data_IF_156779388909
#
_entry.id   IF_156779388909
#
_cell.length_a   1.000
_cell.length_b   1.000
_cell.length_c   1.000
_cell.angle_alpha   90.00
_cell.angle_beta   90.00
_cell.angle_gamma   90.00
#
_symmetry.space_group_name_H-M   'P 1'
#
loop_
_entity.id
_entity.type
_entity.pdbx_description
1 polymer ?
#
# COMPACT_ATOMS: atom_id res chain seq x y z
N UNK A 1 -50.27 -11.98 21.53
CA UNK A 1 -50.15 -13.39 22.17
C UNK A 1 -48.33 -12.74 23.09
N UNK A 2 -48.86 -12.34 24.50
CA UNK A 2 -47.96 -11.82 25.60
C UNK A 2 -47.65 -13.60 26.06
N UNK A 3 -46.49 -13.55 26.78
CA UNK A 3 -45.96 -14.06 28.21
C UNK A 3 -44.37 -13.80 28.06
N UNK A 4 -44.37 -12.88 28.80
CA UNK A 4 -44.05 -13.19 30.47
C UNK A 4 -42.65 -13.27 31.00
N UNK A 5 -42.06 -12.09 32.11
CA UNK A 5 -40.99 -12.73 32.58
C UNK A 5 -41.75 -13.74 33.94
N UNK A 6 -40.28 -13.98 34.75
CA UNK A 6 -39.56 -14.11 36.14
C UNK A 6 -37.96 -14.76 35.82
N UNK A 7 -37.02 -14.60 36.18
CA UNK A 7 -36.35 -14.05 37.93
C UNK A 7 -35.93 -14.94 38.05
N UNK A 8 -34.62 -15.88 38.64
CA UNK A 8 -34.49 -16.33 40.03
C UNK A 8 -33.56 -17.51 40.13
N UNK A 9 -32.67 -17.80 40.22
CA UNK A 9 -31.49 -17.99 40.91
C UNK A 9 -30.13 -18.11 40.88
N UNK A 10 -29.16 -17.63 41.45
CA UNK A 10 -27.60 -17.78 41.54
C UNK A 10 -27.41 -19.19 42.08
N UNK A 11 -26.87 -19.88 41.41
CA UNK A 11 -26.08 -21.19 41.81
C UNK A 11 -24.43 -20.88 41.34
N UNK A 12 -23.94 -20.48 42.19
CA UNK A 12 -22.39 -20.35 41.88
C UNK A 12 -21.72 -22.01 42.21
N UNK A 13 -21.44 -22.58 40.92
CA UNK A 13 -21.19 -23.94 41.22
C UNK A 13 -19.53 -23.60 39.89
N UNK A 14 -18.46 -23.49 40.77
CA UNK A 14 -17.40 -23.32 40.63
C UNK A 14 -16.90 -24.21 39.32
N UNK A 15 -16.72 -23.88 38.27
CA UNK A 15 -16.51 -25.42 37.15
C UNK A 15 -14.70 -24.47 37.06
N UNK A 16 -14.07 -25.15 37.11
CA UNK A 16 -12.79 -25.10 36.45
C UNK A 16 -12.60 -25.05 35.14
N UNK A 17 -12.87 -24.38 34.15
CA UNK A 17 -13.02 -23.44 32.85
C UNK A 17 -11.57 -24.58 32.23
N UNK A 18 -11.09 -25.45 31.96
CA UNK A 18 -9.99 -25.63 31.39
C UNK A 18 -9.35 -24.98 30.23
N UNK A 19 -8.71 -23.45 30.28
CA UNK A 19 -8.09 -22.91 29.08
C UNK A 19 -8.12 -23.56 28.12
N UNK A 20 -8.80 -23.96 27.10
CA UNK A 20 -8.48 -23.75 25.68
C UNK A 20 -7.71 -23.15 25.28
N UNK A 21 -6.26 -23.14 25.36
CA UNK A 21 -4.86 -22.73 24.47
C UNK A 21 -5.92 -22.03 23.27
N UNK A 22 -6.05 -20.93 23.05
CA UNK A 22 -6.10 -20.06 21.53
C UNK A 22 -4.74 -20.66 20.78
N UNK A 23 -4.66 -21.75 20.49
CA UNK A 23 -3.26 -22.07 19.64
C UNK A 23 -3.72 -20.68 18.16
N UNK A 24 -3.07 -19.95 18.77
CA UNK A 24 -3.11 -18.41 17.71
C UNK A 24 -2.71 -19.86 16.27
N UNK A 25 -3.34 -19.54 15.02
CA UNK A 25 -2.89 -19.61 14.17
C UNK A 25 -1.28 -19.33 13.73
N UNK A 26 -0.78 -19.55 14.05
CA UNK A 26 0.69 -19.19 13.24
C UNK A 26 0.49 -19.83 11.71
N UNK A 27 0.14 -18.40 10.99
CA UNK A 27 0.56 -18.64 9.72
C UNK A 27 1.74 -19.23 9.31
N UNK A 28 1.65 -20.65 8.51
CA UNK A 28 2.88 -20.97 8.46
C UNK A 28 3.70 -20.39 7.18
N UNK A 29 5.03 -20.42 7.69
CA UNK A 29 5.52 -19.32 6.89
C UNK A 29 5.48 -19.47 5.19
N UNK A 30 5.30 -18.68 4.39
CA UNK A 30 5.35 -19.11 3.30
C UNK A 30 6.11 -19.82 2.70
N UNK A 31 5.98 -20.72 1.74
CA UNK A 31 7.08 -21.30 1.08
C UNK A 31 7.75 -20.69 0.20
N UNK A 32 9.03 -21.25 -0.36
CA UNK A 32 9.79 -21.13 -0.55
C UNK A 32 9.21 -20.78 -2.50
N UNK A 33 8.17 -19.43 -2.71
CA UNK A 33 7.63 -19.71 -4.11
C UNK A 33 8.66 -19.91 -5.70
N UNK A 34 9.69 -20.40 -5.31
CA UNK A 34 10.83 -20.57 -6.55
C UNK A 34 10.31 -20.92 -7.83
N UNK A 35 11.34 -20.96 -9.22
CA UNK A 35 10.95 -21.89 -9.84
C UNK A 35 10.82 -23.11 -10.08
N UNK A 36 10.31 -23.85 -9.26
CA UNK A 36 9.89 -25.35 -8.38
C UNK A 36 8.26 -25.91 -9.60
N UNK A 37 8.18 -25.44 -10.44
CA UNK A 37 7.45 -25.79 -11.08
C UNK A 37 6.11 -25.95 -10.02
N UNK A 38 5.47 -25.48 -9.41
CA UNK A 38 4.27 -25.73 -8.32
C UNK A 38 3.70 -24.05 -8.22
N UNK A 39 2.48 -24.39 -8.37
CA UNK A 39 1.21 -22.77 -8.18
C UNK A 39 1.56 -22.77 -6.40
N UNK A 40 2.31 -21.37 -6.02
CA UNK A 40 2.37 -20.83 -5.09
C UNK A 40 0.87 -20.00 -4.58
N UNK A 41 0.88 -19.58 -3.29
CA UNK A 41 0.00 -18.48 -2.71
C UNK A 41 0.91 -17.80 -1.91
N UNK A 42 1.21 -16.45 -2.54
CA UNK A 42 2.15 -15.61 -2.22
C UNK A 42 1.22 -14.58 -1.92
N UNK A 43 1.31 -14.07 -0.35
CA UNK A 43 0.66 -13.23 0.64
C UNK A 43 0.97 -11.76 0.52
N UNK A 44 0.18 -10.53 0.43
CA UNK A 44 1.18 -9.84 0.71
C UNK A 44 0.42 -8.75 1.82
N UNK A 45 0.67 -7.97 2.99
CA UNK A 45 0.23 -7.00 3.65
C UNK A 45 0.68 -5.33 4.17
N UNK A 46 -0.06 -4.32 4.78
CA UNK A 46 0.73 -3.65 4.57
C UNK A 46 -0.04 -2.07 4.11
N UNK A 47 0.65 -1.05 3.42
CA UNK A 47 -0.37 -0.12 3.37
C UNK A 47 -1.36 -0.18 2.58
N UNK A 48 -2.04 0.89 3.40
CA UNK A 48 -3.68 1.49 2.64
C UNK A 48 -3.50 1.74 1.47
N UNK A 49 -3.08 3.00 1.78
CA UNK A 49 -2.72 3.57 0.26
C UNK A 49 -2.32 2.99 -1.18
N UNK A 50 -1.26 1.67 -0.38
CA UNK A 50 -0.96 1.01 -2.30
C UNK A 50 -2.09 0.20 -2.50
N UNK A 51 -2.92 -0.91 -1.38
CA UNK A 51 -3.75 -1.84 -1.13
C UNK A 51 -4.50 -1.88 -2.51
N UNK A 52 -5.03 -0.82 -3.18
CA UNK A 52 -5.84 -0.80 -4.59
C UNK A 52 -4.94 -1.15 -6.02
N UNK A 53 -3.83 -0.06 -5.55
CA UNK A 53 -2.87 -0.50 -7.06
C UNK A 53 -2.19 -2.10 -6.88
N UNK A 54 -1.68 -2.58 -5.99
CA UNK A 54 -1.58 -4.07 -5.86
C UNK A 54 -2.70 -4.73 -6.08
N UNK A 55 -3.69 -5.07 -5.68
CA UNK A 55 -4.44 -5.99 -5.85
C UNK A 55 -5.20 -6.15 -7.61
N UNK A 56 -4.95 -4.64 -8.37
CA UNK A 56 -4.62 -4.35 -9.40
C UNK A 56 -3.92 -5.21 -10.21
N UNK A 57 -2.75 -4.88 -9.98
CA UNK A 57 -1.42 -5.40 -10.23
C UNK A 57 -0.95 -7.18 -10.36
N UNK A 58 -1.69 -7.73 -9.00
CA UNK A 58 -1.53 -8.59 -8.53
C UNK A 58 -2.32 -9.35 -9.59
N UNK A 59 -3.73 -8.98 -10.32
CA UNK A 59 -4.63 -9.61 -10.95
C UNK A 59 -4.07 -9.75 -12.15
N UNK A 60 -3.69 -8.52 -12.64
CA UNK A 60 -2.47 -9.22 -14.18
C UNK A 60 -1.57 -10.14 -14.20
N UNK A 61 -1.09 -9.86 -13.24
CA UNK A 61 0.66 -10.93 -12.70
C UNK A 61 -0.33 -12.13 -12.75
N UNK A 62 -1.11 -12.48 -11.68
CA UNK A 62 -2.07 -13.67 -12.39
C UNK A 62 -2.64 -14.02 -13.18
N UNK A 63 -3.07 -13.23 -13.95
CA UNK A 63 -3.52 -13.48 -15.44
C UNK A 63 -2.23 -14.39 -16.47
N UNK A 64 -1.05 -14.06 -16.08
CA UNK A 64 0.08 -14.76 -16.80
C UNK A 64 -0.16 -16.44 -17.31
N UNK A 65 -0.14 -16.53 -18.92
CA UNK A 65 -0.32 -17.65 -19.02
C UNK A 65 0.49 -18.90 -18.45
N UNK A 66 1.38 -18.68 -18.29
CA UNK A 66 2.42 -19.26 -17.56
C UNK A 66 2.97 -20.46 -18.01
N UNK A 67 3.40 -21.55 -17.48
CA UNK A 67 3.93 -22.91 -18.27
C UNK A 67 2.77 -23.82 -18.57
N UNK A 68 2.76 -24.54 -19.32
CA UNK A 68 1.86 -25.75 -19.82
C UNK A 68 1.21 -26.65 -18.65
N UNK A 69 0.20 -26.77 -18.14
CA UNK A 69 -0.43 -27.45 -17.18
C UNK A 69 -1.20 -28.51 -17.77
N UNK A 70 -1.07 -29.90 -16.96
CA UNK A 70 -1.94 -31.31 -17.56
C UNK A 70 -3.52 -30.83 -17.06
N UNK A 71 -3.76 -31.03 -18.08
CA UNK A 71 -5.80 -31.63 -17.85
C UNK A 71 -6.00 -32.49 -17.71
N UNK A 72 -5.43 -33.69 -18.07
CA UNK A 72 -5.68 -35.24 -18.48
C UNK A 72 -6.66 -35.47 -17.27
N UNK A 73 -7.90 -35.98 -17.53
CA UNK A 73 -9.35 -36.40 -16.51
C UNK A 73 -7.97 -37.25 -15.81
N UNK A 74 -8.78 -37.00 -14.29
CA UNK A 74 -8.67 -37.52 -13.29
C UNK A 74 -8.94 -39.46 -13.71
N UNK A 75 -9.52 -39.86 -14.54
CA UNK A 75 -10.28 -41.20 -15.17
C UNK A 75 -8.66 -42.13 -15.99
N UNK A 76 -7.81 -40.80 -16.34
CA UNK A 76 -6.76 -41.79 -17.42
C UNK A 76 -5.83 -41.83 -17.02
N UNK A 77 -5.68 -41.16 -15.81
CA UNK A 77 -4.32 -41.57 -15.15
C UNK A 77 -3.97 -41.04 -13.81
N UNK A 78 -4.71 -41.46 -12.72
CA UNK A 78 -4.60 -40.79 -11.14
C UNK A 78 -3.06 -40.77 -10.86
N UNK A 79 -2.42 -41.08 -11.28
CA UNK A 79 -0.67 -40.51 -10.96
C UNK A 79 -0.02 -40.05 -11.43
N UNK A 80 -0.57 -39.49 -12.39
CA UNK A 80 0.11 -38.17 -13.49
C UNK A 80 -1.52 -36.63 -13.42
N UNK A 81 -2.00 -37.09 -12.23
CA UNK A 81 -3.17 -35.04 -12.22
C UNK A 81 -1.92 -34.77 -11.48
N UNK A 82 -1.44 -33.89 -12.00
CA UNK A 82 -0.41 -32.82 -11.89
C UNK A 82 -1.66 -31.07 -11.81
N UNK A 83 -2.59 -31.69 -10.76
CA UNK A 83 -3.06 -30.07 -10.38
C UNK A 83 -2.40 -29.11 -9.59
N UNK A 84 -2.17 -28.36 -9.92
CA UNK A 84 -1.45 -26.89 -9.78
C UNK A 84 0.32 -27.04 -9.99
N UNK A 85 0.82 -27.91 -10.57
CA UNK A 85 2.14 -27.80 -11.20
C UNK A 85 2.76 -27.73 -12.73
N UNK A 86 3.39 -27.52 -13.07
CA UNK A 86 3.88 -27.50 -14.58
C UNK A 86 4.27 -28.71 -15.36
N UNK A 87 3.45 -28.99 -16.12
CA UNK A 87 3.98 -30.12 -17.20
C UNK A 87 5.97 -30.62 -17.30
N UNK A 88 6.27 -31.69 -16.70
CA UNK A 88 7.74 -31.60 -16.68
C UNK A 88 7.79 -32.84 -17.61
N UNK A 89 9.17 -32.12 -18.08
CA UNK A 89 9.55 -33.52 -19.45
C UNK A 89 8.95 -33.24 -20.84
N UNK A 90 8.13 -31.97 -21.16
CA UNK A 90 7.94 -31.70 -22.29
C UNK A 90 8.11 -30.37 -23.03
N UNK A 91 8.29 -30.15 -24.51
CA UNK A 91 8.73 -29.04 -24.97
C UNK A 91 7.90 -27.76 -24.40
N UNK A 92 8.20 -26.97 -23.40
CA UNK A 92 7.13 -25.74 -22.89
C UNK A 92 7.54 -24.65 -23.52
N UNK A 93 6.91 -23.90 -24.75
CA UNK A 93 6.79 -22.47 -24.64
C UNK A 93 7.19 -21.58 -24.31
N UNK A 94 8.76 -21.43 -23.64
CA UNK A 94 9.40 -20.95 -22.79
C UNK A 94 9.15 -19.12 -23.25
N UNK A 95 8.42 -19.00 -24.05
CA UNK A 95 7.71 -17.30 -24.76
C UNK A 95 7.16 -16.60 -23.19
N UNK A 96 7.07 -16.69 -22.16
CA UNK A 96 6.32 -16.72 -20.73
C UNK A 96 7.30 -16.40 -19.60
N UNK A 97 8.99 -16.18 -19.65
CA UNK A 97 9.57 -16.10 -18.65
C UNK A 97 10.02 -15.10 -18.13
N UNK A 98 8.92 -13.85 -18.93
CA UNK A 98 8.58 -12.73 -18.25
C UNK A 98 7.57 -12.65 -17.79
N UNK A 99 6.92 -13.10 -17.21
CA UNK A 99 5.65 -13.64 -16.31
C UNK A 99 5.37 -13.91 -15.69
N UNK A 100 4.29 -14.62 -14.57
CA UNK A 100 3.70 -15.56 -13.70
C UNK A 100 4.37 -16.74 -13.90
N UNK A 101 5.06 -17.74 -14.07
CA UNK A 101 5.94 -18.63 -14.89
C UNK A 101 5.04 -19.86 -14.08
N UNK A 102 5.27 -20.22 -12.71
CA UNK A 102 4.39 -21.03 -11.75
C UNK A 102 3.22 -20.87 -11.84
N UNK A 103 2.31 -20.17 -12.42
CA UNK A 103 0.93 -20.05 -12.20
C UNK A 103 0.61 -19.59 -10.72
N UNK A 104 1.58 -18.85 -10.25
CA UNK A 104 1.25 -17.98 -8.94
C UNK A 104 0.25 -17.42 -8.75
N UNK A 105 -0.77 -17.22 -7.37
CA UNK A 105 -1.34 -16.73 -6.68
C UNK A 105 -1.43 -16.00 -5.87
N UNK A 106 -1.17 -14.43 -6.33
CA UNK A 106 -0.83 -13.28 -5.24
C UNK A 106 -2.09 -12.72 -4.67
N UNK A 107 -2.16 -12.31 -3.54
CA UNK A 107 -3.47 -12.09 -2.56
C UNK A 107 -3.08 -10.98 -1.70
N UNK A 108 -2.89 -9.83 -1.26
CA UNK A 108 -3.47 -8.34 -0.73
C UNK A 108 -4.30 -9.01 0.15
N UNK A 109 -4.02 -9.30 1.69
CA UNK A 109 -5.02 -8.98 2.95
C UNK A 109 -5.47 -7.78 2.83
N UNK A 110 -6.22 -7.49 3.64
CA UNK A 110 -7.06 -6.16 4.07
C UNK A 110 -5.28 -5.76 5.18
N UNK A 111 -5.33 -4.04 4.55
CA UNK A 111 -4.44 -3.11 5.00
C UNK A 111 -4.20 -3.07 6.71
N UNK A 112 -2.85 -2.94 7.24
CA UNK A 112 -2.68 -2.78 8.68
C UNK A 112 -1.56 -1.44 8.59
N UNK A 113 -1.22 -0.93 7.64
CA UNK A 113 -0.44 0.39 7.57
C UNK A 113 0.91 -0.51 6.99
N UNK A 114 1.57 0.87 6.67
CA UNK A 114 2.81 0.52 6.17
C UNK A 114 4.04 -0.21 7.52
N UNK A 115 4.61 0.28 8.36
CA UNK A 115 4.61 0.03 9.45
C UNK A 115 4.59 -1.45 9.69
N UNK A 116 3.30 -1.61 10.04
CA UNK A 116 3.01 -3.07 10.35
C UNK A 116 3.13 -4.11 9.53
N UNK A 117 3.22 -4.23 8.17
CA UNK A 117 3.03 -4.95 7.26
C UNK A 117 4.75 -5.12 6.95
N UNK A 118 5.70 -3.96 7.05
CA UNK A 118 7.40 -4.00 7.23
C UNK A 118 7.82 -5.00 8.21
N UNK A 119 6.93 -4.89 9.14
CA UNK A 119 7.60 -5.45 10.68
C UNK A 119 6.87 -6.96 10.54
N UNK A 120 5.69 -7.23 9.62
CA UNK A 120 5.05 -8.74 9.22
C UNK A 120 5.89 -9.56 8.65
N UNK A 121 6.33 -8.71 7.20
CA UNK A 121 7.46 -9.44 6.01
C UNK A 121 8.98 -9.83 6.90
N UNK A 122 9.04 -8.64 7.79
CA UNK A 122 10.63 -8.77 8.63
C UNK A 122 10.33 -10.31 9.58
N UNK A 123 9.37 -10.86 10.15
CA UNK A 123 8.78 -11.62 10.63
C UNK A 123 8.36 -12.79 10.56
N UNK A 124 8.59 -13.04 8.96
CA UNK A 124 8.31 -13.81 7.85
C UNK A 124 6.51 -14.79 8.01
N UNK A 125 5.35 -13.80 8.21
CA UNK A 125 4.37 -13.76 8.63
C UNK A 125 3.64 -13.69 6.99
N UNK A 126 3.99 -12.52 6.19
CA UNK A 126 3.60 -12.41 4.98
C UNK A 126 5.32 -12.76 3.67
N UNK A 127 4.71 -13.06 2.77
CA UNK A 127 5.56 -12.97 1.47
C UNK A 127 6.00 -11.68 1.04
N UNK A 128 5.33 -10.65 0.57
CA UNK A 128 5.98 -9.11 0.87
C UNK A 128 5.33 -8.20 1.61
N UNK A 129 5.74 -7.35 1.89
CA UNK A 129 4.75 -6.09 2.57
C UNK A 129 4.42 -4.58 0.94
N UNK A 130 3.78 -4.10 1.49
CA UNK A 130 3.01 -3.00 0.89
C UNK A 130 3.50 -1.62 1.82
N UNK A 131 4.21 -0.72 1.29
CA UNK A 131 4.52 0.43 1.90
C UNK A 131 4.44 1.77 1.24
N UNK A 132 3.99 2.81 1.55
CA UNK A 132 3.67 4.18 1.30
C UNK A 132 4.70 4.82 2.02
N UNK A 133 5.79 4.86 2.69
CA UNK A 133 6.96 5.63 3.18
C UNK A 133 8.24 4.25 2.82
N UNK A 134 9.75 5.15 2.70
CA UNK A 134 10.51 4.77 2.47
C UNK A 134 11.03 3.94 3.83
N UNK A 135 12.21 2.83 3.35
CA UNK A 135 13.15 2.19 4.35
C UNK A 135 13.64 2.99 5.71
N UNK A 136 13.45 2.65 6.92
CA UNK A 136 13.68 3.53 8.44
C UNK A 136 15.38 3.45 8.43
N UNK A 137 16.33 4.30 9.00
CA UNK A 137 17.47 4.37 9.40
C UNK A 137 18.01 3.05 9.93
N UNK A 138 17.23 2.37 10.37
CA UNK A 138 17.39 1.14 11.37
C UNK A 138 16.63 0.03 11.23
N UNK A 139 16.72 -1.71 11.34
CA UNK A 139 16.15 -2.90 11.34
C UNK A 139 15.28 -2.91 10.18
N UNK A 140 15.57 -2.20 8.87
CA UNK A 140 14.94 -2.86 7.79
C UNK A 140 16.12 -2.92 6.74
N UNK A 141 17.67 -3.25 7.21
CA UNK A 141 18.44 -3.58 6.28
C UNK A 141 18.42 -4.72 5.48
N UNK A 142 17.79 -5.85 5.87
CA UNK A 142 17.44 -6.85 5.35
C UNK A 142 16.81 -6.80 4.41
N UNK A 143 15.83 -5.93 3.98
CA UNK A 143 14.70 -5.78 2.74
C UNK A 143 15.23 -5.05 1.85
N UNK A 144 14.15 -5.05 0.66
CA UNK A 144 14.20 -4.54 -0.41
C UNK A 144 12.96 -3.23 -0.76
N UNK A 145 13.03 -1.84 -0.63
CA UNK A 145 11.82 -1.00 -1.16
C UNK A 145 12.02 -0.91 -2.36
N UNK A 146 11.24 -1.55 -3.36
CA UNK A 146 10.84 -0.78 -4.74
C UNK A 146 10.08 -0.19 -4.97
N UNK A 147 10.15 1.02 -5.57
CA UNK A 147 9.74 2.12 -6.09
C UNK A 147 8.78 2.22 -7.20
N UNK A 148 7.81 1.58 -6.85
CA UNK A 148 6.61 1.26 -7.64
C UNK A 148 5.94 2.57 -8.74
N UNK A 149 6.00 3.14 -7.57
CA UNK A 149 5.16 4.59 -7.84
C UNK A 149 5.37 5.63 -7.65
N UNK A 150 5.19 6.77 -7.53
CA UNK A 150 5.04 8.41 -6.97
C UNK A 150 3.68 8.82 -6.57
N UNK A 151 3.85 9.55 -5.74
CA UNK A 151 2.34 10.20 -4.98
C UNK A 151 3.05 11.65 -4.21
N UNK A 152 2.05 12.17 -3.66
CA UNK A 152 2.29 13.63 -3.06
C UNK A 152 1.77 13.37 -1.62
N UNK A 153 0.82 13.81 -0.68
CA UNK A 153 0.50 14.34 0.33
C UNK A 153 -0.03 15.82 0.30
N UNK A 154 -1.57 15.71 -0.03
CA UNK A 154 -2.21 17.20 0.72
C UNK A 154 -2.75 17.49 1.91
N UNK A 155 -2.95 18.25 2.15
CA UNK A 155 -3.55 19.29 2.84
C UNK A 155 -4.86 19.06 2.88
N UNK A 156 -5.77 18.85 3.51
CA UNK A 156 -7.09 18.62 3.27
C UNK A 156 -8.33 19.23 4.48
N UNK A 157 -9.34 20.51 3.91
CA UNK A 157 -10.34 20.32 4.89
C UNK A 157 -11.67 20.28 4.43
N UNK A 158 -12.64 20.09 5.06
CA UNK A 158 -13.98 19.70 4.57
C UNK A 158 -14.75 20.80 4.93
N UNK A 159 -16.27 20.58 5.06
CA UNK A 159 -17.44 21.24 5.74
C UNK A 159 -17.78 22.32 4.21
N UNK A 160 -17.10 24.21 4.61
CA UNK A 160 -18.07 25.20 4.37
C UNK A 160 -16.47 25.77 4.41
N UNK A 161 -15.75 25.21 4.54
CA UNK A 161 -14.14 25.51 4.23
C UNK A 161 -13.67 25.78 2.86
N UNK A 162 -13.59 26.78 2.11
CA UNK A 162 -12.89 26.74 1.31
C UNK A 162 -11.63 27.39 0.94
N UNK A 163 -10.56 26.16 0.47
CA UNK A 163 -9.03 26.37 0.70
C UNK A 163 -8.69 27.08 0.07
N UNK A 164 -7.46 28.06 0.28
CA UNK A 164 -6.55 28.76 -0.29
C UNK A 164 -4.88 27.83 0.00
N UNK A 165 -4.16 28.65 0.17
CA UNK A 165 -2.81 28.12 -0.01
C UNK A 165 -2.03 28.15 1.70
N UNK A 166 -1.36 27.12 1.69
CA UNK A 166 -0.82 26.72 2.94
C UNK A 166 0.75 27.20 2.85
N UNK A 167 1.76 27.83 3.74
CA UNK A 167 3.28 27.00 3.80
C UNK A 167 3.86 25.85 4.67
N UNK A 168 4.72 25.75 4.35
CA UNK A 168 5.10 24.35 5.17
C UNK A 168 5.42 25.47 6.53
N UNK A 169 5.62 26.39 6.77
CA UNK A 169 5.36 26.91 8.32
C UNK A 169 4.58 27.18 9.11
N UNK A 170 3.04 27.40 8.15
CA UNK A 170 1.68 27.41 8.49
C UNK A 170 1.71 25.72 8.87
N UNK A 171 1.08 24.51 8.02
CA UNK A 171 1.34 23.74 8.20
C UNK A 171 2.06 23.26 9.78
N UNK A 172 3.64 23.04 9.81
CA UNK A 172 4.16 23.13 11.15
C UNK A 172 3.61 23.42 12.56
N UNK A 173 3.12 24.65 12.15
CA UNK A 173 2.09 25.60 13.31
C UNK A 173 1.30 24.84 13.19
N UNK A 174 0.63 24.68 12.51
CA UNK A 174 -0.88 23.58 12.87
C UNK A 174 -0.45 22.65 13.70
N UNK A 175 0.28 21.44 13.05
CA UNK A 175 0.90 20.50 14.16
C UNK A 175 1.57 20.67 15.00
N UNK A 176 2.13 21.50 15.68
CA UNK A 176 2.91 21.51 17.03
C UNK A 176 1.92 22.82 17.68
N UNK A 177 0.97 23.07 17.18
CA UNK A 177 -0.27 23.88 18.05
C UNK A 177 0.06 25.20 18.45
N UNK A 178 0.73 25.83 17.76
CA UNK A 178 1.83 27.40 17.75
C UNK A 178 0.41 28.36 16.84
N UNK A 179 -0.32 27.71 15.81
CA UNK A 179 -0.96 27.69 15.29
C UNK A 179 -2.72 27.33 15.48
N UNK A 180 -3.40 28.13 16.15
CA UNK A 180 -4.86 27.59 16.45
C UNK A 180 -5.85 27.77 16.20
N UNK A 181 -6.19 29.00 15.40
CA UNK A 181 -7.18 29.99 15.25
C UNK A 181 -7.00 30.07 13.21
N UNK A 182 -7.92 29.74 12.70
CA UNK A 182 -7.96 30.02 11.13
C UNK A 182 -7.84 31.44 10.76
N UNK A 183 -7.93 32.48 11.37
CA UNK A 183 -7.95 34.17 11.43
C UNK A 183 -6.58 34.07 10.76
N UNK A 184 -5.60 32.96 11.34
CA UNK A 184 -3.77 33.23 11.34
C UNK A 184 -3.28 32.62 9.71
N UNK A 185 -4.68 32.73 9.09
CA UNK A 185 -4.46 31.84 7.47
C UNK A 185 -4.89 32.59 6.68
N UNK A 186 -4.50 33.51 5.62
CA UNK A 186 -4.66 34.54 4.40
C UNK A 186 -5.93 33.67 4.31
N UNK A 187 -6.80 35.22 4.21
CA UNK A 187 -8.27 34.73 3.59
C UNK A 187 -9.11 33.70 4.62
N UNK A 188 -9.18 33.03 5.47
CA UNK A 188 -9.94 32.48 6.15
C UNK A 188 -10.94 33.16 7.18
N UNK A 189 -11.67 32.77 7.60
CA UNK A 189 -12.71 33.33 8.62
C UNK A 189 -12.24 32.88 9.92
N UNK A 190 -12.07 33.18 11.15
CA UNK A 190 -11.69 32.90 12.05
C UNK A 190 -12.56 31.87 12.85
N UNK A 191 -11.77 30.61 13.97
CA UNK A 191 -12.49 29.56 14.26
C UNK A 191 -11.33 28.65 14.95
N UNK A 192 -11.54 28.18 15.81
CA UNK A 192 -10.72 27.31 16.38
C UNK A 192 -9.91 26.02 15.13
N UNK A 193 -8.62 25.79 15.29
CA UNK A 193 -8.50 24.49 14.14
C UNK A 193 -7.78 23.57 14.82
N UNK A 194 -8.76 22.61 13.77
CA UNK A 194 -8.77 20.56 14.63
C UNK A 194 -8.02 20.45 13.89
N UNK A 195 -6.52 20.21 14.14
CA UNK A 195 -5.57 18.97 13.09
C UNK A 195 -5.82 17.84 13.51
N UNK A 196 -6.41 16.60 12.85
CA UNK A 196 -6.77 15.70 13.04
C UNK A 196 -5.61 14.75 12.68
N UNK A 197 -4.76 13.75 13.80
CA UNK A 197 -4.06 12.46 13.41
C UNK A 197 -4.38 11.50 12.77
N UNK A 198 -3.37 10.53 12.31
CA UNK A 198 -3.42 9.13 11.48
C UNK A 198 -3.13 8.32 12.61
N UNK A 199 -3.20 7.16 12.12
CA UNK A 199 -3.13 5.60 12.89
C UNK A 199 -1.63 5.66 12.66
N UNK A 200 -0.81 5.11 14.00
CA UNK A 200 0.30 5.02 13.91
C UNK A 200 1.26 4.04 13.44
N UNK A 201 0.84 3.17 12.37
CA UNK A 201 1.27 2.19 11.67
C UNK A 201 1.71 3.01 9.91
N UNK A 202 0.99 3.59 10.04
CA UNK A 202 0.62 4.48 8.21
C UNK A 202 1.90 4.90 7.81
N UNK A 203 1.90 4.53 6.74
CA UNK A 203 3.21 5.10 5.87
C UNK A 203 2.84 6.98 5.64
N UNK A 204 1.70 7.01 4.99
CA UNK A 204 1.25 8.06 4.78
C UNK A 204 1.60 9.62 6.30
N UNK A 205 1.52 8.47 7.64
CA UNK A 205 1.88 9.65 8.60
C UNK A 205 3.47 9.83 8.93
N UNK A 206 4.28 8.64 8.46
CA UNK A 206 5.39 8.69 8.60
C UNK A 206 6.43 9.56 7.44
N UNK A 207 6.09 9.90 6.64
CA UNK A 207 6.40 10.69 5.70
C UNK A 207 5.68 11.68 6.09
N UNK A 208 4.78 12.34 6.48
CA UNK A 208 4.18 13.78 7.24
C UNK A 208 4.83 13.75 8.06
N UNK A 209 4.88 12.83 9.38
CA UNK A 209 5.99 13.43 10.31
C UNK A 209 7.33 13.74 10.07
N UNK A 210 8.06 13.50 8.84
CA UNK A 210 9.25 13.83 8.43
C UNK A 210 9.15 14.63 8.33
N UNK A 211 8.23 15.33 6.80
CA UNK A 211 7.88 16.82 6.46
C UNK A 211 8.24 17.70 7.81
N UNK A 212 7.10 17.44 8.65
CA UNK A 212 7.06 18.13 10.06
C UNK A 212 8.29 18.59 11.03
N UNK A 213 9.09 17.04 10.79
CA UNK A 213 10.16 16.93 11.86
C UNK A 213 9.77 16.94 12.92
N UNK A 214 8.97 16.52 13.28
CA UNK A 214 7.99 16.00 14.72
C UNK A 214 7.04 15.44 14.13
N UNK A 215 6.63 14.32 15.38
CA UNK A 215 5.10 13.31 15.71
C UNK A 215 3.73 14.25 15.08
N UNK A 216 3.58 13.66 13.71
CA UNK A 216 1.74 14.53 13.83
C UNK A 216 0.72 14.17 14.72
N UNK A 217 1.01 13.36 15.41
CA UNK A 217 -0.08 13.14 16.91
C UNK A 217 0.20 13.43 17.83
N UNK A 218 1.29 14.68 17.96
CA UNK A 218 1.66 14.95 19.43
C UNK A 218 1.18 16.60 19.91
N UNK A 219 1.15 16.80 20.73
CA UNK A 219 0.46 18.07 21.08
C UNK A 219 -0.83 17.99 21.48
N UNK A 220 -1.30 18.90 22.13
CA UNK A 220 -2.59 19.22 22.93
C UNK A 220 -3.84 19.99 22.17
N UNK A 221 -3.28 20.60 21.13
CA UNK A 221 -4.69 20.44 20.07
C UNK A 221 -5.16 19.50 19.37
N UNK A 222 -4.43 18.18 19.00
CA UNK A 222 -4.56 17.27 18.27
C UNK A 222 -5.82 16.39 18.07
N UNK A 223 -6.36 16.02 17.56
CA UNK A 223 -7.88 15.65 17.60
C UNK A 223 -7.78 14.09 16.84
N UNK A 224 -8.46 13.16 17.77
CA UNK A 224 -8.55 11.88 17.19
C UNK A 224 -10.47 11.83 17.33
N UNK A 225 -10.15 10.63 16.67
CA UNK A 225 -12.03 10.08 16.56
C UNK A 225 -12.68 10.36 18.34
N UNK A 226 -13.61 10.44 18.26
CA UNK A 226 -14.40 10.16 19.68
C UNK A 226 -14.32 8.84 20.01
N UNK A 227 -14.28 7.88 19.49
CA UNK A 227 -13.65 6.48 19.80
C UNK A 227 -12.07 6.47 20.45
N UNK A 228 -11.85 7.62 20.72
CA UNK A 228 -9.94 7.36 20.83
C UNK A 228 -8.71 7.21 19.56
N UNK A 229 -9.39 6.45 19.17
CA UNK A 229 -8.66 5.82 17.66
C UNK A 229 -8.20 7.09 16.87
N UNK A 230 -7.02 6.86 16.11
CA UNK A 230 -6.63 7.95 15.11
C UNK A 230 -7.80 7.45 13.72
N UNK A 231 -8.06 7.92 12.83
CA UNK A 231 -8.66 7.37 11.62
C UNK A 231 -7.37 6.57 10.86
N UNK A 232 -7.69 5.82 9.86
CA UNK A 232 -7.00 5.08 8.73
C UNK A 232 -6.70 6.15 7.59
N UNK A 233 -5.51 6.31 7.01
CA UNK A 233 -4.59 6.83 6.06
C UNK A 233 -5.87 6.71 5.02
N UNK A 234 -6.43 8.09 4.28
CA UNK A 234 -6.66 7.85 3.08
C UNK A 234 -8.52 7.91 3.02
N UNK A 235 -8.79 7.84 4.23
CA UNK A 235 -10.27 7.39 4.61
C UNK A 235 -10.83 8.52 5.76
N UNK A 236 -12.00 9.48 4.49
CA UNK A 236 -12.30 10.62 5.28
C UNK A 236 -13.72 10.49 5.79
N UNK A 237 -14.46 9.26 5.66
CA UNK A 237 -15.76 9.01 6.07
C UNK A 237 -15.64 8.79 7.61
N UNK A 238 -14.95 8.41 8.43
CA UNK A 238 -15.01 8.30 10.07
C UNK A 238 -14.86 10.23 11.03
N UNK A 239 -14.05 10.76 9.75
CA UNK A 239 -13.94 11.66 10.24
C UNK A 239 -14.85 13.09 9.86
N UNK A 240 -15.80 12.97 8.67
CA UNK A 240 -17.25 13.20 8.32
C UNK A 240 -18.28 13.40 9.29
N UNK A 241 -17.64 12.23 9.65
CA UNK A 241 -19.03 11.48 10.50
C UNK A 241 -19.16 11.31 12.05
N UNK A 242 -17.82 12.14 12.25
CA UNK A 242 -17.69 12.15 13.97
C UNK A 242 -18.22 13.66 14.08
N UNK A 243 -19.37 13.41 15.18
CA UNK A 243 -19.99 14.85 16.06
C UNK A 243 -19.06 15.48 17.32
N UNK A 244 -17.55 14.84 16.83
CA UNK A 244 -16.87 15.14 17.89
C UNK A 244 -15.26 15.97 17.24
N UNK A 245 -15.57 16.05 15.70
CA UNK A 245 -14.70 16.53 14.68
C UNK A 245 -15.47 17.83 13.96
N UNK A 246 -15.03 19.14 14.18
CA UNK A 246 -15.83 20.14 13.56
C UNK A 246 -15.84 20.33 12.30
N UNK A 247 -16.54 20.01 11.37
CA UNK A 247 -16.33 19.97 10.09
C UNK A 247 -15.83 21.17 9.43
N UNK A 248 -16.08 22.81 10.04
CA UNK A 248 -15.55 23.21 9.14
C UNK A 248 -14.02 23.72 10.34
N UNK A 249 -13.80 23.42 10.95
CA UNK A 249 -12.59 23.36 11.85
C UNK A 249 -11.41 22.06 10.95
N UNK A 250 -11.83 20.81 10.85
CA UNK A 250 -10.95 19.89 10.91
C UNK A 250 -9.81 20.38 9.71
N UNK A 251 -8.64 20.02 9.72
CA UNK A 251 -7.42 20.01 8.36
C UNK A 251 -6.93 18.35 8.98
N UNK A 252 -7.23 17.86 8.10
CA UNK A 252 -6.46 16.48 7.69
C UNK A 252 -5.27 16.49 6.72
N UNK A 253 -4.45 15.32 6.41
CA UNK A 253 -3.45 15.29 5.22
C UNK A 253 -3.98 13.74 4.27
N UNK A 254 -3.50 13.55 3.51
CA UNK A 254 -4.20 12.44 2.41
C UNK A 254 -3.11 12.36 1.53
N UNK A 255 -3.21 11.06 0.53
CA UNK A 255 -3.01 10.89 -0.85
C UNK A 255 -3.25 11.42 -1.49
N UNK A 256 -2.31 12.19 -2.48
CA UNK A 256 -3.40 13.20 -3.61
C UNK A 256 -3.74 12.12 -4.83
N UNK A 257 -2.95 10.81 -5.24
CA UNK A 257 -3.50 9.53 -5.65
C UNK A 257 -4.59 9.26 -5.10
N UNK A 258 -4.84 8.95 -4.04
CA UNK A 258 -6.22 8.04 -3.20
C UNK A 258 -7.50 9.45 -3.36
N UNK A 259 -6.86 10.83 -3.13
CA UNK A 259 -8.22 11.97 -3.79
C UNK A 259 -8.49 11.83 -4.63
N UNK A 260 -7.49 11.96 -5.83
CA UNK A 260 -8.39 11.88 -7.43
C UNK A 260 -8.81 10.55 -7.38
N UNK A 261 -8.55 9.51 -7.28
CA UNK A 261 -9.50 8.04 -7.64
C UNK A 261 -10.33 7.77 -6.82
N UNK A 262 -10.27 8.20 -5.62
CA UNK A 262 -11.58 7.39 -4.91
C UNK A 262 -12.54 8.74 -4.18
N UNK A 263 -13.37 9.57 -5.11
CA UNK A 263 -14.28 10.12 -4.66
C UNK A 263 -15.33 9.86 -2.98
N UNK A 264 -15.46 8.71 -3.06
CA UNK A 264 -16.37 7.95 -2.05
C UNK A 264 -15.26 8.07 -0.60
N UNK A 265 -14.26 7.87 -1.06
CA UNK A 265 -13.07 8.27 0.36
C UNK A 265 -12.91 9.56 0.57
N UNK A 266 -12.45 10.54 -0.65
CA UNK A 266 -12.16 11.48 -0.40
C UNK A 266 -13.84 12.29 0.40
N UNK A 267 -15.06 11.83 -0.13
CA UNK A 267 -16.14 12.80 0.55
C UNK A 267 -15.90 14.20 0.27
N UNK A 268 -16.57 15.12 0.58
CA UNK A 268 -16.54 16.65 0.49
C UNK A 268 -15.24 17.38 0.83
N UNK A 269 -14.28 16.85 0.91
CA UNK A 269 -13.13 17.17 1.10
C UNK A 269 -12.62 17.83 0.32
N UNK A 270 -11.91 19.13 0.00
CA UNK A 270 -11.41 19.93 -0.42
C UNK A 270 -9.67 20.48 -0.27
N UNK A 271 -8.83 19.82 -1.23
CA UNK A 271 -7.36 20.30 -1.36
C UNK A 271 -6.80 21.43 -1.53
N UNK A 272 -5.94 21.51 -0.13
CA UNK A 272 -5.20 23.34 -0.58
C UNK A 272 -4.02 22.77 -1.34
N UNK A 273 -3.63 24.17 -2.17
CA UNK A 273 -2.34 24.56 -2.40
C UNK A 273 -0.96 24.79 -1.18
N UNK A 274 -0.08 23.96 -1.23
CA UNK A 274 1.29 24.10 -0.52
C UNK A 274 2.18 24.74 -0.93
N UNK A 275 3.05 26.09 -0.62
CA UNK A 275 3.58 26.81 -1.43
C UNK A 275 3.40 27.37 -2.44
N UNK A 276 1.77 27.68 -2.36
CA UNK A 276 1.57 28.44 -3.77
C UNK A 276 1.40 27.03 -4.99
N UNK A 277 1.66 25.94 -4.68
CA UNK A 277 2.04 24.47 -5.65
C UNK A 277 0.74 23.64 -5.13
N UNK A 278 -0.12 23.32 -6.34
CA UNK A 278 -1.25 22.25 -6.06
C UNK A 278 -0.42 21.48 -7.00
N UNK A 279 -1.10 19.99 -6.20
CA UNK A 279 -0.85 18.81 -6.26
C UNK A 279 -1.20 17.99 -7.25
N UNK A 280 -0.59 18.06 -8.22
CA UNK A 280 -0.70 17.87 -9.92
C UNK A 280 0.42 16.21 -10.34
N UNK A 281 -0.21 15.52 -11.52
CA UNK A 281 0.83 15.06 -11.89
C UNK A 281 2.04 15.27 -12.02
N UNK A 282 2.16 16.61 -12.48
CA UNK A 282 3.45 16.85 -13.26
C UNK A 282 4.03 17.69 -12.08
N UNK A 283 3.38 18.64 -10.86
CA UNK A 283 3.84 18.98 -9.80
C UNK A 283 5.09 18.31 -8.49
N UNK A 284 4.33 16.71 -8.81
CA UNK A 284 5.20 15.83 -8.20
C UNK A 284 5.61 14.99 -9.12
N UNK A 285 5.69 14.43 -10.22
CA UNK A 285 6.52 14.11 -10.77
C UNK A 285 7.68 14.66 -10.74
N UNK A 286 7.86 16.14 -10.80
CA UNK A 286 9.22 17.20 -10.71
C UNK A 286 9.61 17.35 -9.70
N UNK A 287 8.89 17.27 -8.70
CA UNK A 287 9.25 17.68 -7.23
C UNK A 287 8.74 19.25 -7.07
N UNK A 288 7.98 19.89 -7.60
CA UNK A 288 8.11 21.12 -7.22
C UNK A 288 6.70 21.48 -6.62
N UNK A 289 6.24 20.19 -6.02
CA UNK A 289 5.35 20.05 -5.23
C UNK A 289 6.03 19.49 -3.61
N UNK A 290 5.73 20.19 -2.54
CA UNK A 290 6.89 20.16 -2.24
C UNK A 290 6.55 18.92 -0.76
N UNK A 291 5.29 17.90 -0.76
CA UNK A 291 5.67 16.52 -0.24
C UNK A 291 5.44 15.65 -1.09
N UNK A 292 6.23 15.23 -1.90
CA UNK A 292 6.16 14.11 -2.44
C UNK A 292 6.37 12.83 -1.87
N UNK A 293 6.41 11.44 -2.49
CA UNK A 293 6.95 10.64 -1.77
C UNK A 293 7.24 9.41 -3.34
N UNK A 294 7.89 8.47 -2.77
CA UNK A 294 7.68 7.26 -3.51
C UNK A 294 6.81 6.15 -3.04
N UNK A 295 6.00 5.06 -3.41
CA UNK A 295 5.23 4.29 -2.91
C UNK A 295 6.11 2.92 -3.34
N UNK A 296 6.16 1.89 -2.40
CA UNK A 296 6.75 0.72 -2.61
C UNK A 296 6.14 -0.81 -1.97
N UNK A 297 6.68 -1.61 -3.30
CA UNK A 297 6.59 -2.98 -2.91
C UNK A 297 7.87 -3.72 -2.30
N UNK A 298 7.42 -4.18 -0.81
CA UNK A 298 8.96 -4.44 -0.43
C UNK A 298 8.96 -6.14 -0.19
N UNK A 299 10.45 -6.67 -0.84
CA UNK A 299 10.08 -7.60 0.25
C UNK A 299 11.86 -7.89 0.74
N UNK A 300 12.09 -9.37 1.37
CA UNK A 300 13.25 -9.42 1.83
C UNK A 300 14.45 -9.67 0.62
N UNK A 301 15.42 -9.43 1.09
CA UNK A 301 16.74 -9.46 -0.03
C UNK A 301 17.12 -10.79 -0.38
N UNK A 302 16.59 -11.71 0.20
CA UNK A 302 16.53 -12.96 -0.08
C UNK A 302 15.80 -13.67 -1.49
N UNK A 303 14.86 -13.05 -1.56
CA UNK A 303 13.58 -12.83 -2.17
C UNK A 303 14.00 -12.53 -3.66
N UNK A 304 14.48 -11.10 -3.32
CA UNK A 304 14.54 -9.85 -4.67
C UNK A 304 15.83 -9.52 -4.21
N UNK A 305 16.89 -9.69 -5.07
CA UNK A 305 18.25 -8.54 -5.03
C UNK A 305 17.87 -7.50 -5.82
N UNK A 306 18.45 -6.41 -4.94
CA UNK A 306 18.55 -5.00 -6.18
C UNK A 306 19.72 -5.42 -7.52
N UNK A 307 19.58 -5.06 -8.29
CA UNK A 307 20.55 -5.69 -9.20
C UNK A 307 22.25 -5.03 -9.14
N UNK A 308 23.07 -5.28 -9.37
CA UNK A 308 24.49 -4.40 -9.72
C UNK A 308 24.16 -3.88 -10.77
N UNK A 309 24.65 -2.82 -11.02
CA UNK A 309 24.33 -1.52 -12.35
C UNK A 309 24.69 -2.43 -13.93
N UNK A 310 25.11 -3.15 -14.08
CA UNK A 310 25.34 -4.07 -15.55
C UNK A 310 24.27 -5.16 -15.98
N UNK A 311 23.42 -5.75 -16.00
CA UNK A 311 22.94 -6.59 -16.70
C UNK A 311 21.35 -6.37 -16.98
N UNK A 312 20.89 -6.35 -15.87
CA UNK A 312 19.00 -6.26 -16.39
C UNK A 312 17.85 -5.20 -15.97
N UNK A 313 17.12 -5.22 -17.13
CA UNK A 313 16.01 -3.73 -17.26
C UNK A 313 15.32 -3.84 -16.20
N UNK A 314 15.36 -5.23 -14.80
CA UNK A 314 14.06 -4.91 -13.98
C UNK A 314 14.24 -4.39 -12.84
N UNK A 315 15.67 -4.06 -12.75
CA UNK A 315 15.93 -4.18 -11.16
C UNK A 315 16.07 -5.17 -10.08
N UNK A 316 15.95 -5.86 -10.40
CA UNK A 316 15.41 -7.42 -9.42
C UNK A 316 15.96 -8.75 -9.61
N UNK A 317 17.36 -8.78 -10.30
CA UNK A 317 17.96 -10.17 -11.00
C UNK A 317 18.67 -11.10 -10.39
N UNK A 318 18.24 -11.21 -8.92
CA UNK A 318 18.87 -11.74 -8.16
C UNK A 318 17.94 -12.24 -6.82
N UNK A 319 18.59 -13.46 -6.04
CA UNK A 319 18.11 -13.97 -5.18
C UNK A 319 17.94 -15.58 -5.04
N UNK A 320 16.83 -16.16 -4.13
CA UNK A 320 16.25 -17.04 -4.53
C UNK A 320 15.86 -17.49 -5.91
N UNK A 321 15.39 -16.52 -6.52
CA UNK A 321 14.46 -16.77 -7.27
C UNK A 321 12.65 -16.83 -7.01
N UNK A 322 11.63 -16.69 -7.51
CA UNK A 322 10.34 -16.88 -7.51
C UNK A 322 9.47 -16.20 -7.43
N UNK A 323 8.33 -16.28 -7.18
CA UNK A 323 7.14 -15.30 -7.26
C UNK A 323 7.16 -13.95 -6.86
N UNK A 324 7.89 -13.70 -5.74
CA UNK A 324 7.49 -12.25 -5.29
C UNK A 324 8.75 -11.23 -6.01
N UNK A 325 9.77 -12.26 -6.70
CA UNK A 325 10.66 -11.31 -7.33
C UNK A 325 10.51 -11.08 -8.78
N UNK A 326 9.84 -12.63 -9.54
CA UNK A 326 8.61 -11.83 -10.41
C UNK A 326 7.79 -10.94 -10.60
N UNK A 327 6.85 -10.26 -9.71
CA UNK A 327 6.37 -9.81 -9.24
C UNK A 327 6.60 -8.43 -9.62
N UNK A 328 8.44 -8.27 -8.77
CA UNK A 328 9.43 -7.39 -8.80
C UNK A 328 9.21 -6.75 -10.05
N UNK A 329 9.67 -7.77 -10.73
CA UNK A 329 10.30 -7.63 -11.96
C UNK A 329 9.10 -7.53 -13.05
N UNK A 330 7.61 -7.97 -13.03
CA UNK A 330 6.67 -7.40 -13.71
C UNK A 330 6.04 -5.76 -13.41
N UNK A 331 6.06 -5.56 -12.41
CA UNK A 331 6.08 -4.17 -12.05
C UNK A 331 7.24 -3.17 -12.40
N UNK A 332 8.51 -3.49 -12.42
CA UNK A 332 9.50 -2.51 -12.72
C UNK A 332 10.45 -2.58 -13.79
N UNK A 333 9.87 -4.06 -14.70
CA UNK A 333 10.26 -3.72 -16.15
C UNK A 333 9.89 -2.79 -17.27
N UNK A 334 10.51 -2.55 -17.88
CA UNK A 334 10.01 -1.11 -19.47
C UNK A 334 9.13 -1.89 -20.22
N UNK A 335 8.97 -0.52 -20.94
CA UNK A 335 7.40 -0.85 -21.65
C UNK A 335 7.94 -2.36 -22.97
N UNK A 336 9.03 -1.74 -23.29
CA UNK A 336 9.69 -2.94 -24.02
C UNK A 336 9.65 -3.88 -24.22
N UNK A 337 9.72 -4.14 -22.39
CA UNK A 337 9.77 -5.87 -21.74
C UNK A 337 8.76 -6.42 -21.06
N UNK A 338 7.46 -5.74 -21.85
CA UNK A 338 6.30 -6.45 -21.27
C UNK A 338 5.93 -7.21 -22.77
N UNK A 339 5.63 -8.48 -22.09
CA UNK A 339 4.43 -8.96 -23.09
C UNK A 339 2.63 -8.44 -23.30
N UNK A 340 2.20 -8.69 -23.86
CA UNK A 340 0.87 -8.96 -24.16
C UNK A 340 0.36 -9.85 -22.94
N UNK A 341 -0.99 -9.30 -22.37
CA UNK A 341 -1.73 -9.77 -22.07
C UNK A 341 -2.64 -11.16 -22.30
N UNK A 342 -3.25 -11.93 -21.84
CA UNK A 342 -4.22 -12.87 -22.46
C UNK A 342 -5.45 -12.78 -22.97
N UNK A 343 -5.96 -12.07 -21.66
CA UNK A 343 -7.53 -11.75 -21.76
C UNK A 343 -7.57 -10.08 -22.21
N UNK A 344 -6.57 -8.99 -22.66
CA UNK A 344 -6.98 -7.93 -23.45
C UNK A 344 -6.20 -7.96 -24.73
N UNK A 345 -5.57 -8.99 -25.37
CA UNK A 345 -4.70 -8.67 -26.32
C UNK A 345 -3.16 -8.01 -26.04
N UNK A 346 -3.63 -6.64 -24.91
CA UNK A 346 -2.88 -5.26 -24.97
C UNK A 346 -1.65 -6.05 -23.99
N UNK A 347 -0.42 -5.04 -24.00
CA UNK A 347 0.67 -5.52 -23.28
C UNK A 347 0.19 -5.09 -22.09
N UNK A 348 0.95 -6.19 -20.87
CA UNK A 348 1.20 -5.68 -19.79
C UNK A 348 1.60 -4.34 -19.11
N UNK A 349 2.53 -4.02 -20.22
CA UNK A 349 2.78 -1.85 -19.55
C UNK A 349 1.59 -1.33 -20.10
N UNK A 350 0.92 -1.28 -20.91
CA UNK A 350 -0.45 -0.72 -21.05
C UNK A 350 -1.43 -0.96 -20.06
N UNK A 351 -2.01 -2.30 -19.50
CA UNK A 351 -2.64 -2.95 -18.64
C UNK A 351 -2.33 -1.94 -16.88
N UNK A 352 -0.68 -2.05 -16.73
CA UNK A 352 -0.16 -1.40 -15.70
C UNK A 352 -0.61 0.35 -15.67
N UNK A 353 -0.50 0.53 -17.16
CA UNK A 353 -0.65 2.42 -17.21
C UNK A 353 -2.26 2.36 -16.95
N UNK A 354 -2.96 1.26 -17.02
CA UNK A 354 -4.70 1.32 -16.56
C UNK A 354 -4.71 1.24 -15.57
N UNK A 355 -3.45 0.73 -14.35
CA UNK A 355 -3.90 0.71 -12.87
C UNK A 355 -3.38 1.82 -12.19
N UNK A 356 -2.21 2.47 -12.58
CA UNK A 356 -2.08 3.91 -12.28
C UNK A 356 -2.75 4.70 -12.63
N UNK A 357 -3.79 4.98 -13.69
CA UNK A 357 -4.71 5.58 -13.72
C UNK A 357 -6.08 5.68 -13.00
N UNK A 358 -6.10 4.15 -12.47
CA UNK A 358 -7.51 4.13 -12.00
C UNK A 358 -7.12 4.65 -10.45
N UNK A 359 -5.87 4.11 -10.15
CA UNK A 359 -5.66 4.55 -8.28
C UNK A 359 -4.66 6.14 -7.84
N UNK A 360 -4.66 6.78 -9.45
CA UNK A 360 -4.18 7.96 -9.35
C UNK A 360 -2.62 8.30 -9.35
N UNK A 361 -1.70 7.32 -8.84
CA UNK A 361 -0.50 7.42 -8.84
C UNK A 361 0.03 7.69 -9.73
N UNK A 362 1.35 8.01 -9.71
CA UNK A 362 2.41 8.63 -11.10
C UNK A 362 3.64 7.17 -11.10
N UNK A 363 3.61 6.73 -12.40
CA UNK A 363 5.03 6.50 -12.82
C UNK A 363 6.04 6.93 -11.96
N UNK A 364 7.00 5.84 -11.64
CA UNK A 364 8.81 7.15 -11.28
C UNK A 364 8.56 7.66 -12.48
N UNK A 365 9.04 8.76 -12.31
CA UNK A 365 9.75 9.88 -13.09
C UNK A 365 11.35 9.18 -13.82
N UNK A 366 11.47 9.35 -15.30
CA UNK A 366 12.41 8.94 -15.46
C UNK A 366 13.77 9.45 -15.68
N UNK A 367 14.08 10.69 -14.75
CA UNK A 367 14.92 11.37 -14.11
C UNK A 367 15.47 10.97 -13.01
N UNK A 368 14.63 9.89 -12.22
CA UNK A 368 14.65 9.59 -10.97
C UNK A 368 15.01 7.72 -11.02
N UNK A 369 15.07 7.12 -12.31
CA UNK A 369 15.25 5.82 -12.58
C UNK A 369 16.87 5.57 -12.98
N UNK A 370 17.42 4.65 -12.26
CA UNK A 370 19.00 4.47 -13.04
C UNK A 370 18.92 3.21 -13.27
N UNK A 371 18.19 1.96 -13.09
CA UNK A 371 17.70 1.07 -13.96
C UNK A 371 16.29 0.14 -14.14
N UNK A 372 15.88 0.12 -15.19
CA UNK A 372 14.00 0.00 -14.57
C UNK A 372 13.32 0.55 -13.81
N UNK A 373 12.15 0.75 -13.75
CA UNK A 373 11.10 1.82 -12.97
C UNK A 373 11.22 1.88 -11.70
N UNK A 374 11.73 1.05 -10.86
CA UNK A 374 11.38 0.88 -9.46
C UNK A 374 12.80 1.30 -8.86
N UNK A 375 14.13 1.40 -9.83
CA UNK A 375 15.78 1.33 -9.10
C UNK A 375 15.54 3.10 -9.25
N UNK A 376 15.85 3.71 -7.84
CA UNK A 376 15.76 5.08 -7.60
C UNK A 376 17.31 5.40 -7.82
N UNK A 377 17.41 6.58 -8.54
CA UNK A 377 18.76 7.60 -8.18
C UNK A 377 18.84 7.71 -7.26
N UNK A 378 20.82 7.65 -6.71
CA UNK A 378 20.54 7.77 -5.12
C UNK A 378 20.48 9.18 -4.92
N UNK A 379 19.09 9.47 -3.63
CA UNK A 379 19.28 10.93 -3.58
C UNK A 379 17.73 11.30 -3.80
N UNK A 380 17.14 10.66 -5.56
CA UNK A 380 15.83 11.00 -5.20
C UNK A 380 15.02 10.86 -4.78
#
# INVERSE_FOLDING_TARGET
>A
MKLKSLIGAALVAGTLLSGTAMTSMVSASPEPSGWDDANDRVVGTGSDTTYPFMQRAELLFNQGTGCDTDNASPAASPAAYNLGKCLTGVSQTATNTQGNWDHDVFASTYPTGSSAGVTALKNGQVDYARSSRGPKSSGESALNFWAFGKDGLIMVTYGNRTPGNLTTAQIQGIYNCTITDWSSIDGQAAGTIEPVGMQASAGTKAVFDSYLGFDANSGACKKSLSSGAYPFENDLKPLVADAGISANNAIWWMSAAAYKAFSYQRQTAQSWTVEGKSATAGTIANNTYPITRFIYHVTKKTDATAAAASAEITGADGGAGGAVRELTEFMCKPAASHTNNDYSGKTNYVELTGVYTATGFIRVPAAEQTNGICKLVPGA
#
